data_IF_556889226340
#
_entry.id   IF_556889226340
#
_cell.length_a   1.000
_cell.length_b   1.000
_cell.length_c   1.000
_cell.angle_alpha   90.00
_cell.angle_beta   90.00
_cell.angle_gamma   90.00
#
_symmetry.space_group_name_H-M   'P 1'
#
loop_
_entity.id
_entity.type
_entity.pdbx_description
1 polymer ?
#
# COMPACT_ATOMS: atom_id res chain seq x y z
N UNK A 1 -8.25 5.52 -18.95
CA UNK A 1 -8.05 4.20 -18.04
C UNK A 1 -7.79 5.33 -17.25
N UNK A 2 -8.40 5.04 -15.53
CA UNK A 2 -7.72 5.65 -14.88
C UNK A 2 -6.53 5.28 -14.04
N UNK A 3 -5.19 5.61 -13.35
CA UNK A 3 -3.98 5.16 -13.39
C UNK A 3 -4.52 4.33 -11.86
N UNK A 4 -3.75 3.19 -11.59
CA UNK A 4 -3.66 2.34 -10.49
C UNK A 4 -3.95 2.54 -9.32
N UNK A 5 -3.30 4.15 -8.71
CA UNK A 5 -3.23 4.80 -7.51
C UNK A 5 -5.04 5.32 -7.47
N UNK A 6 -5.61 5.80 -8.21
CA UNK A 6 -7.13 6.07 -8.16
C UNK A 6 -7.57 4.62 -7.69
N UNK A 7 -7.46 3.27 -8.17
CA UNK A 7 -8.12 2.40 -8.32
C UNK A 7 -8.00 1.83 -6.60
N UNK A 8 -7.26 2.08 -6.15
CA UNK A 8 -6.30 1.76 -4.65
C UNK A 8 -6.96 2.74 -3.64
N UNK A 9 -7.24 4.23 -4.15
CA UNK A 9 -8.00 5.28 -3.37
C UNK A 9 -9.12 4.74 -3.16
N UNK A 10 -9.81 4.51 -3.94
CA UNK A 10 -11.25 3.95 -4.22
C UNK A 10 -11.46 3.26 -3.38
N UNK A 11 -10.83 1.99 -3.33
CA UNK A 11 -10.90 0.43 -2.30
C UNK A 11 -10.71 0.89 -0.95
N UNK A 12 -9.59 1.32 -0.89
CA UNK A 12 -9.27 2.36 0.77
C UNK A 12 -10.45 3.11 1.02
N UNK A 13 -11.30 4.21 0.52
CA UNK A 13 -11.83 5.00 1.29
C UNK A 13 -13.22 4.09 1.32
N UNK A 14 -13.64 3.34 0.85
CA UNK A 14 -14.83 2.55 1.17
C UNK A 14 -14.70 1.46 2.47
N UNK A 15 -14.95 2.71 3.33
CA UNK A 15 -15.40 2.35 4.75
C UNK A 15 -14.69 1.59 5.26
N UNK A 16 -14.39 1.55 6.56
CA UNK A 16 -13.80 0.91 7.64
C UNK A 16 -13.49 -0.40 7.53
N UNK A 17 -12.02 -0.76 7.50
CA UNK A 17 -11.84 -2.57 7.70
C UNK A 17 -12.50 -3.52 8.67
N UNK A 18 -13.69 -3.58 8.96
CA UNK A 18 -14.09 -4.51 10.24
C UNK A 18 -14.45 -5.83 9.52
N UNK A 19 -14.08 -6.59 8.15
CA UNK A 19 -14.55 -7.58 7.80
C UNK A 19 -13.03 -8.17 7.53
N UNK A 20 -12.94 -8.87 7.77
CA UNK A 20 -11.73 -10.11 7.28
C UNK A 20 -11.33 -10.17 5.74
N UNK A 21 -12.76 -10.26 5.12
CA UNK A 21 -13.16 -10.64 3.74
C UNK A 21 -13.82 -9.56 3.19
N UNK A 22 -13.50 -9.03 1.78
CA UNK A 22 -14.47 -7.80 1.59
C UNK A 22 -15.14 -8.10 -0.28
N UNK A 23 -16.24 -8.09 -0.53
CA UNK A 23 -16.15 -8.04 -1.96
C UNK A 23 -16.22 -6.75 -2.78
N UNK A 24 -15.83 -6.40 -3.59
CA UNK A 24 -15.32 -4.99 -3.97
C UNK A 24 -15.08 -4.65 -5.57
N UNK A 25 -16.07 -4.53 -6.64
CA UNK A 25 -15.81 -4.22 -7.77
C UNK A 25 -15.59 -5.32 -8.85
N UNK A 26 -15.97 -6.61 -8.13
CA UNK A 26 -15.59 -8.02 -8.74
C UNK A 26 -13.97 -8.46 -8.01
N UNK A 27 -13.39 -7.57 -7.27
CA UNK A 27 -12.27 -8.19 -6.42
C UNK A 27 -12.80 -8.44 -4.91
N UNK A 28 -11.83 -9.39 -4.42
CA UNK A 28 -11.95 -10.23 -3.14
C UNK A 28 -10.44 -9.42 -1.87
N UNK A 29 -10.80 -8.73 -1.55
CA UNK A 29 -10.06 -7.59 -0.24
C UNK A 29 -10.20 -8.33 1.20
N UNK A 30 -8.90 -8.71 1.72
CA UNK A 30 -8.98 -9.49 2.72
C UNK A 30 -7.91 -8.84 3.80
N UNK A 31 -8.03 -8.43 4.92
CA UNK A 31 -7.65 -8.03 5.97
C UNK A 31 -6.86 -8.60 7.06
N UNK A 32 -5.71 -8.10 7.01
CA UNK A 32 -4.61 -8.55 8.17
C UNK A 32 -4.41 -9.92 7.81
N UNK A 33 -3.75 -9.83 6.63
CA UNK A 33 -3.59 -11.62 6.43
C UNK A 33 -1.98 -12.25 7.15
N UNK A 34 -2.36 -13.25 7.81
CA UNK A 34 -1.03 -13.64 8.48
C UNK A 34 -0.20 -14.84 7.70
N UNK A 35 0.60 -14.32 8.45
CA UNK A 35 2.02 -15.02 7.71
C UNK A 35 2.85 -15.51 8.40
N UNK A 36 3.10 -16.53 8.52
CA UNK A 36 4.27 -17.93 9.41
C UNK A 36 5.26 -17.71 8.61
N UNK A 37 6.75 -17.48 9.23
CA UNK A 37 7.93 -17.48 8.50
C UNK A 37 8.55 -18.66 9.73
N UNK A 38 9.53 -19.44 9.29
CA UNK A 38 10.39 -20.20 10.05
C UNK A 38 11.89 -19.27 9.88
N UNK A 39 11.92 -18.49 10.92
CA UNK A 39 13.12 -17.69 10.89
C UNK A 39 14.99 -18.68 10.87
N UNK A 40 15.95 -18.14 11.06
CA UNK A 40 17.30 -18.56 10.92
C UNK A 40 17.26 -19.26 12.42
N UNK A 41 16.88 -18.58 13.23
CA UNK A 41 16.74 -19.02 14.73
C UNK A 41 16.32 -20.71 14.82
N UNK A 42 15.31 -20.74 13.91
CA UNK A 42 14.61 -21.96 13.79
C UNK A 42 12.84 -21.70 14.49
N UNK A 43 12.64 -20.66 15.30
CA UNK A 43 11.44 -20.56 15.82
C UNK A 43 10.87 -19.71 14.66
N UNK A 44 9.34 -19.90 15.06
CA UNK A 44 8.22 -18.98 13.77
C UNK A 44 8.16 -17.77 14.45
N UNK A 45 8.08 -16.87 13.30
CA UNK A 45 7.79 -15.54 13.24
C UNK A 45 6.89 -14.67 12.54
N UNK A 46 4.93 -14.49 13.56
CA UNK A 46 4.68 -14.07 12.52
C UNK A 46 4.39 -12.76 12.30
N UNK A 47 4.21 -12.58 10.47
CA UNK A 47 4.04 -11.57 9.82
C UNK A 47 2.62 -11.49 9.61
N UNK A 48 2.16 -9.95 9.76
CA UNK A 48 0.66 -9.56 8.93
C UNK A 48 1.05 -8.58 8.33
N UNK A 49 0.63 -8.69 6.90
CA UNK A 49 0.09 -7.84 6.00
C UNK A 49 -1.07 -7.54 6.23
N UNK A 50 -1.21 -5.92 5.76
CA UNK A 50 -2.21 -5.05 6.13
C UNK A 50 -2.79 -5.52 5.32
N UNK A 51 -3.48 -5.71 3.82
CA UNK A 51 -3.97 -5.83 2.99
C UNK A 51 -3.58 -6.28 1.84
N UNK A 52 -4.60 -7.70 1.30
CA UNK A 52 -4.39 -8.31 -0.18
C UNK A 52 -5.53 -7.85 -1.03
N UNK A 53 -5.28 -7.80 -2.07
CA UNK A 53 -6.27 -7.62 -3.24
C UNK A 53 -6.29 -8.67 -4.21
N UNK A 54 -7.28 -9.99 -4.75
CA UNK A 54 -7.29 -10.87 -5.09
C UNK A 54 -9.06 -10.90 -6.40
N UNK A 55 -8.35 -11.60 -7.88
CA UNK A 55 -9.66 -11.38 -8.61
C UNK A 55 -10.03 -13.04 -7.78
N UNK A 56 -11.41 -13.03 -7.97
CA UNK A 56 -12.14 -14.13 -7.88
C UNK A 56 -11.99 -15.44 -9.23
N UNK A 57 -11.39 -16.36 -8.73
CA UNK A 57 -10.71 -17.76 -9.16
C UNK A 57 -9.41 -17.75 -9.52
N UNK A 58 -8.74 -16.59 -9.57
CA UNK A 58 -7.03 -16.11 -9.61
C UNK A 58 -6.49 -16.81 -8.52
N UNK A 59 -5.27 -17.58 -9.42
CA UNK A 59 -4.69 -18.40 -8.10
C UNK A 59 -3.31 -17.48 -7.82
N UNK A 60 -3.58 -16.29 -8.18
CA UNK A 60 -2.30 -15.13 -7.91
C UNK A 60 -3.00 -13.69 -7.10
N UNK A 61 -2.03 -13.34 -5.79
CA UNK A 61 -2.92 -11.83 -5.79
C UNK A 61 -2.37 -10.65 -6.66
N UNK A 62 -3.20 -9.86 -6.92
CA UNK A 62 -3.35 -8.74 -7.72
C UNK A 62 -2.89 -7.41 -7.22
N UNK A 63 -2.59 -7.39 -5.92
CA UNK A 63 -1.78 -6.87 -4.93
C UNK A 63 -1.40 -6.87 -3.72
N UNK A 64 -0.56 -6.41 -2.89
CA UNK A 64 -0.01 -6.54 -1.76
C UNK A 64 -0.06 -4.88 -1.45
N UNK A 65 -0.48 -4.49 -0.03
CA UNK A 65 -0.82 -3.18 0.89
C UNK A 65 -0.49 -3.20 1.92
N UNK A 66 0.55 -2.56 1.92
CA UNK A 66 0.87 -1.76 3.62
C UNK A 66 0.56 -1.01 3.94
N UNK A 67 -0.20 -0.89 5.19
CA UNK A 67 -0.40 0.74 5.35
C UNK A 67 -0.20 0.86 6.83
N UNK A 68 -0.28 2.20 6.59
CA UNK A 68 0.65 3.08 8.00
C UNK A 68 -0.30 4.52 7.83
N UNK A 69 -1.05 4.99 9.19
CA UNK A 69 -0.67 5.79 9.55
C UNK A 69 0.12 6.70 10.21
N UNK A 70 -0.32 7.98 10.55
CA UNK A 70 0.82 9.23 10.72
C UNK A 70 1.77 8.13 11.25
N UNK A 71 3.16 8.51 11.20
CA UNK A 71 4.58 7.29 11.36
C UNK A 71 5.88 8.28 11.42
N UNK A 72 7.21 8.08 12.41
CA UNK A 72 8.14 8.48 11.64
C UNK A 72 8.67 7.84 10.63
N UNK A 73 9.70 8.79 10.23
CA UNK A 73 10.53 8.01 9.25
C UNK A 73 11.05 7.04 9.34
N UNK A 74 11.86 6.85 10.35
CA UNK A 74 12.43 4.99 10.44
C UNK A 74 11.49 4.09 11.02
N UNK A 75 9.82 4.74 11.53
CA UNK A 75 8.79 3.55 10.66
C UNK A 75 9.02 3.11 9.62
N UNK A 76 8.50 4.48 8.85
CA UNK A 76 8.41 4.07 7.31
C UNK A 76 9.36 3.90 6.84
N UNK A 77 10.77 3.77 7.08
CA UNK A 77 11.93 3.06 6.46
C UNK A 77 11.39 1.38 7.00
N UNK A 78 11.27 1.28 8.17
CA UNK A 78 11.02 -0.12 8.07
C UNK A 78 10.13 -1.18 7.85
N UNK A 79 8.70 -0.02 7.33
CA UNK A 79 7.82 -0.74 6.22
C UNK A 79 8.35 -0.78 4.76
N UNK A 80 8.76 -0.22 4.46
CA UNK A 80 9.42 -0.06 2.79
C UNK A 80 9.60 -1.02 2.65
N UNK A 81 10.63 -1.59 3.50
CA UNK A 81 11.59 -2.94 3.86
C UNK A 81 10.68 -4.02 3.91
N UNK A 82 9.89 -4.13 4.84
CA UNK A 82 9.01 -5.38 5.53
C UNK A 82 8.19 -5.36 4.08
N UNK A 83 7.44 -4.80 3.47
CA UNK A 83 6.81 -5.28 2.55
C UNK A 83 7.15 -6.06 1.51
N UNK A 84 7.86 -6.19 1.26
CA UNK A 84 9.20 -7.00 0.40
C UNK A 84 9.21 -8.34 1.47
N UNK A 85 9.58 -8.88 2.44
CA UNK A 85 9.01 -9.81 3.15
C UNK A 85 8.01 -10.83 2.90
N UNK A 86 6.62 -9.95 2.72
CA UNK A 86 5.39 -10.17 2.10
C UNK A 86 5.77 -10.57 0.99
N UNK A 87 6.00 -9.78 0.09
CA UNK A 87 5.80 -10.10 -1.67
C UNK A 87 6.83 -11.35 -1.85
N UNK A 88 7.89 -11.72 -1.25
CA UNK A 88 8.50 -13.01 -1.29
C UNK A 88 7.78 -14.44 -0.71
N UNK A 89 6.86 -14.07 0.23
CA UNK A 89 5.80 -15.84 -0.15
C UNK A 89 4.56 -15.45 -0.10
N UNK A 90 4.02 -14.47 -0.97
CA UNK A 90 2.73 -14.23 -1.50
C UNK A 90 2.81 -14.14 -2.68
N UNK A 91 4.00 -13.44 -3.78
CA UNK A 91 4.49 -13.37 -5.01
C UNK A 91 2.52 -12.76 -5.81
N UNK A 92 3.03 -11.24 -5.18
CA UNK A 92 1.79 -10.49 -5.52
C UNK A 92 2.45 -9.47 -7.15
N UNK A 93 1.62 -9.63 -7.92
CA UNK A 93 1.51 -8.47 -9.23
C UNK A 93 2.33 -7.74 -8.75
N UNK A 94 1.52 -6.33 -7.88
CA UNK A 94 1.83 -5.21 -7.43
C UNK A 94 1.93 -5.23 -5.75
N UNK A 95 3.02 -4.62 -5.28
CA UNK A 95 3.06 -4.10 -4.45
C UNK A 95 3.23 -2.55 -3.77
N UNK A 96 2.26 -2.31 -3.01
CA UNK A 96 1.78 -0.98 -2.71
C UNK A 96 2.13 -0.76 -1.10
N UNK A 97 2.54 0.64 -1.09
CA UNK A 97 3.11 1.02 0.46
C UNK A 97 2.06 2.21 0.47
N UNK A 98 0.94 2.66 1.43
CA UNK A 98 0.01 3.80 1.67
C UNK A 98 0.10 3.91 2.91
N UNK A 99 0.58 5.59 2.76
CA UNK A 99 0.47 6.49 4.09
C UNK A 99 -0.33 6.88 3.94
N UNK A 100 -1.25 7.11 5.28
CA UNK A 100 -1.94 8.59 5.62
C UNK A 100 -1.75 9.22 6.71
N UNK A 101 -1.63 10.51 6.52
CA UNK A 101 -0.97 11.40 7.66
C UNK A 101 -1.64 12.51 7.73
N UNK A 102 -1.98 13.43 8.42
CA UNK A 102 -2.34 14.86 8.69
C UNK A 102 -0.93 15.87 8.86
N UNK A 103 0.28 15.26 8.67
CA UNK A 103 1.55 15.81 8.94
C UNK A 103 1.14 16.88 7.40
N UNK A 104 1.68 18.38 7.98
CA UNK A 104 1.63 19.22 6.57
C UNK A 104 3.03 18.55 5.26
N UNK A 105 4.06 18.13 6.10
CA UNK A 105 5.28 17.46 5.03
C UNK A 105 4.69 16.51 3.66
N UNK A 106 3.39 15.87 4.39
CA UNK A 106 3.22 14.99 3.13
C UNK A 106 2.64 15.64 2.02
N UNK A 107 2.25 16.51 1.97
CA UNK A 107 2.14 17.29 0.77
C UNK A 107 3.45 18.16 0.49
N UNK A 108 4.21 18.82 1.50
CA UNK A 108 5.28 20.15 1.09
C UNK A 108 6.24 19.48 0.40
N UNK A 109 6.45 18.34 1.21
CA UNK A 109 7.39 17.54 1.00
C UNK A 109 7.57 15.96 1.23
N UNK A 110 6.79 15.28 1.15
CA UNK A 110 6.76 13.72 0.60
C UNK A 110 7.49 12.55 1.19
N UNK A 111 7.92 12.04 2.12
CA UNK A 111 8.88 11.15 2.05
C UNK A 111 8.95 9.80 1.39
N UNK A 112 10.30 9.80 0.68
CA UNK A 112 10.23 8.48 -0.80
C UNK A 112 11.05 7.56 -0.12
N UNK A 113 10.69 6.47 -0.11
CA UNK A 113 11.76 5.33 -0.12
C UNK A 113 12.79 5.62 -0.79
N UNK A 114 13.91 4.77 -0.94
CA UNK A 114 15.41 4.65 -1.93
C UNK A 114 15.03 4.53 -3.31
N UNK A 115 15.52 4.83 -3.90
CA UNK A 115 15.26 4.70 -5.41
C UNK A 115 15.40 2.97 -5.89
N UNK A 116 16.06 2.37 -5.06
CA UNK A 116 16.38 0.96 -5.63
C UNK A 116 14.96 0.21 -4.77
N UNK A 117 14.37 0.23 -3.71
CA UNK A 117 13.11 -0.24 -3.52
C UNK A 117 11.99 -0.09 -4.62
N UNK A 118 11.92 1.44 -5.42
CA UNK A 118 11.17 1.79 -6.44
C UNK A 118 11.02 1.03 -7.44
N UNK A 119 12.80 1.07 -7.93
CA UNK A 119 13.27 0.16 -8.96
C UNK A 119 12.78 -1.97 -8.64
N UNK A 120 12.58 -2.02 -7.20
CA UNK A 120 12.18 -3.36 -6.88
C UNK A 120 10.54 -3.30 -7.27
N UNK A 121 9.71 -2.43 -8.07
CA UNK A 121 8.67 -2.45 -7.78
C UNK A 121 7.85 -1.57 -6.86
N UNK A 122 8.08 -1.19 -5.53
CA UNK A 122 7.56 -0.77 -4.51
C UNK A 122 6.99 0.21 -5.59
N UNK A 123 5.54 0.62 -5.46
CA UNK A 123 4.94 1.65 -5.23
C UNK A 123 4.02 2.47 -4.25
N UNK A 124 4.34 3.82 -3.96
CA UNK A 124 4.34 4.47 -2.92
C UNK A 124 3.36 5.79 -3.41
N UNK A 125 1.84 5.68 -2.38
CA UNK A 125 0.66 6.31 -1.98
C UNK A 125 0.78 7.14 -0.85
N UNK A 126 0.96 8.32 -0.68
CA UNK A 126 1.06 9.44 0.41
C UNK A 126 -0.56 9.76 0.32
N UNK A 127 -1.75 10.15 1.33
CA UNK A 127 -2.47 10.88 1.66
C UNK A 127 -2.92 10.91 2.85
N UNK A 128 -2.11 12.88 2.34
CA UNK A 128 -2.64 13.94 3.33
C UNK A 128 -4.18 14.07 3.57
N UNK A 129 -4.70 14.39 4.63
CA UNK A 129 -6.42 14.64 5.08
C UNK A 129 -6.65 15.61 5.90
N UNK A 130 -7.70 16.10 5.83
CA UNK A 130 -7.67 17.08 7.45
C UNK A 130 -8.49 16.31 8.39
N UNK A 131 -8.81 16.57 9.54
CA UNK A 131 -9.68 16.23 10.87
C UNK A 131 -10.62 14.94 10.30
N UNK A 132 -11.13 15.60 9.05
CA UNK A 132 -12.69 14.85 9.03
C UNK A 132 -12.85 14.75 7.64
N UNK A 133 -11.76 14.22 6.96
CA UNK A 133 -11.44 13.77 5.67
C UNK A 133 -12.25 14.72 4.57
N UNK A 134 -12.45 15.65 4.76
CA UNK A 134 -13.30 16.70 3.82
C UNK A 134 -12.14 17.29 3.15
N UNK A 135 -11.18 17.15 3.19
CA UNK A 135 -10.06 17.93 2.17
C UNK A 135 -9.10 16.58 2.15
N UNK A 136 -9.09 16.20 0.97
CA UNK A 136 -7.29 14.70 0.70
C UNK A 136 -6.78 14.87 -0.38
N UNK A 137 -5.58 14.62 0.10
CA UNK A 137 -4.78 15.32 -1.08
C UNK A 137 -3.15 14.39 -1.59
N UNK A 138 -3.37 14.14 -2.61
CA UNK A 138 -2.42 12.49 -2.76
C UNK A 138 -1.45 12.96 -3.25
N UNK A 139 -0.55 12.37 -2.83
CA UNK A 139 1.27 12.23 -3.58
C UNK A 139 1.23 10.87 -4.10
N UNK A 140 1.77 10.30 -5.00
CA UNK A 140 2.25 9.03 -5.48
C UNK A 140 3.61 9.16 -6.35
N UNK A 141 3.95 7.76 -6.21
CA UNK A 141 4.80 7.20 -6.80
C UNK A 141 5.03 5.77 -7.70
N UNK A 142 4.26 5.30 -8.66
CA UNK A 142 4.50 4.05 -9.13
C UNK A 142 4.82 3.82 -10.40
N UNK A 143 4.94 2.69 -11.37
CA UNK A 143 4.91 2.03 -12.26
C UNK A 143 3.65 1.67 -12.42
N UNK A 144 3.14 2.52 -14.00
CA UNK A 144 1.74 1.97 -14.49
C UNK A 144 2.11 0.66 -15.40
N UNK A 145 0.74 0.27 -15.97
CA UNK A 145 0.64 -0.97 -16.90
C UNK A 145 1.58 -0.67 -18.06
N UNK A 146 2.29 0.10 -18.80
CA UNK A 146 3.13 0.13 -19.32
C UNK A 146 4.58 0.05 -19.12
N UNK A 147 4.98 -0.23 -17.60
CA UNK A 147 6.43 -0.23 -17.24
C UNK A 147 6.89 1.65 -17.40
N UNK A 148 6.03 2.38 -17.28
CA UNK A 148 6.47 3.45 -17.26
C UNK A 148 6.27 4.44 -15.61
N UNK A 149 7.54 5.15 -15.54
CA UNK A 149 7.62 5.42 -14.13
C UNK A 149 6.68 7.08 -14.41
N UNK A 150 5.51 6.80 -12.77
CA UNK A 150 4.89 7.95 -12.82
C UNK A 150 5.08 8.52 -11.45
N UNK A 151 4.79 9.77 -11.63
CA UNK A 151 4.91 10.84 -10.50
C UNK A 151 3.58 11.85 -10.33
N UNK A 152 2.34 11.60 -8.99
CA UNK A 152 1.91 12.87 -8.72
C UNK A 152 2.30 13.25 -7.97
N UNK A 153 2.64 14.69 -7.56
CA UNK A 153 2.50 15.26 -6.37
C UNK A 153 1.41 16.42 -5.73
N UNK A 154 1.00 16.42 -4.65
CA UNK A 154 0.22 17.32 -4.27
C UNK A 154 -1.34 17.24 -5.07
N UNK A 155 -2.05 16.24 -5.28
CA UNK A 155 -3.32 15.92 -6.35
C UNK A 155 -4.52 16.24 -5.03
N UNK A 156 -5.31 17.17 -5.22
CA UNK A 156 -6.65 16.92 -4.86
C UNK A 156 -7.82 16.30 -4.90
N UNK A 157 -7.96 14.86 -4.31
CA UNK A 157 -9.06 14.02 -4.14
C UNK A 157 -10.15 14.32 -4.10
N UNK A 158 -10.51 15.00 -2.96
CA UNK A 158 -11.46 15.39 -2.35
C UNK A 158 -11.99 16.22 -1.43
#
# INVERSE_FOLDING_TARGET
>A
MLPPCYHISDIIASRGVKSAHMKIHGYEITGQWHLEQVCDDGDYHHLYCNLTIKKPNSPHLKALLELLATASISKLDGHFEQVFKYEEQLHSREIWFVHFSREDYVVTNPYWPFEKLQEKGLNVVHFWHDRNFKNVRMSARFWDITDQYCEIIDEIIL
#
